data_IF_048852270946
#
_entry.id   IF_048852270946
#
_cell.length_a   1.000
_cell.length_b   1.000
_cell.length_c   1.000
_cell.angle_alpha   90.00
_cell.angle_beta   90.00
_cell.angle_gamma   90.00
#
_symmetry.space_group_name_H-M   'P 1'
#
loop_
_entity.id
_entity.type
_entity.pdbx_description
1 polymer ?
#
# COMPACT_ATOMS: atom_id res chain seq x y z
N UNK A 1 -9.51 -2.91 -3.80
CA UNK A 1 -8.37 -2.27 -2.17
C UNK A 1 -6.70 -2.17 -2.30
N UNK A 2 -6.53 -0.60 -2.44
CA UNK A 2 -5.01 -0.77 -3.03
C UNK A 2 -4.23 -1.69 -1.88
N UNK A 3 -3.06 -2.50 -2.40
CA UNK A 3 -2.67 -3.10 -1.75
C UNK A 3 -0.62 -1.88 -2.30
N UNK A 4 0.38 -2.61 -2.12
CA UNK A 4 1.33 -2.14 -2.27
C UNK A 4 2.01 -1.71 -3.65
N UNK A 5 1.25 -2.19 -4.89
CA UNK A 5 1.21 -1.46 -6.46
C UNK A 5 0.72 -0.12 -6.48
N UNK A 6 -0.55 -0.67 -6.32
CA UNK A 6 -1.43 0.57 -6.25
C UNK A 6 -1.04 2.06 -5.47
N UNK A 7 -0.13 1.79 -4.56
CA UNK A 7 0.34 2.81 -3.61
C UNK A 7 1.46 3.44 -3.58
N UNK A 8 1.87 2.32 -4.50
CA UNK A 8 3.32 2.78 -5.33
C UNK A 8 3.17 3.29 -6.52
N UNK A 9 2.51 3.49 -7.30
CA UNK A 9 1.69 4.05 -8.28
C UNK A 9 1.54 5.75 -7.91
N UNK A 10 0.65 5.36 -6.81
CA UNK A 10 -0.04 6.97 -6.08
C UNK A 10 1.04 7.44 -5.43
N UNK A 11 2.13 7.07 -4.96
CA UNK A 11 3.23 7.87 -4.75
C UNK A 11 4.48 8.10 -5.79
N UNK A 12 5.00 7.24 -6.31
CA UNK A 12 5.32 7.85 -7.74
C UNK A 12 4.35 9.10 -8.46
N UNK A 13 3.39 9.14 -8.68
CA UNK A 13 2.91 10.13 -9.28
C UNK A 13 2.60 11.32 -8.38
N UNK A 14 2.29 11.06 -6.85
CA UNK A 14 2.74 12.40 -6.69
C UNK A 14 4.11 13.08 -6.27
N UNK A 15 5.29 11.86 -6.41
CA UNK A 15 6.19 13.04 -5.79
C UNK A 15 6.67 14.24 -6.17
N UNK A 16 6.50 14.36 -8.01
CA UNK A 16 7.30 15.50 -8.33
C UNK A 16 6.23 16.57 -8.29
N UNK A 17 5.34 16.52 -7.80
CA UNK A 17 3.90 17.44 -7.34
C UNK A 17 3.83 17.98 -5.83
N UNK A 18 4.39 17.30 -5.34
CA UNK A 18 4.81 17.94 -3.72
C UNK A 18 6.03 17.94 -3.12
N UNK A 19 7.50 17.54 -3.79
CA UNK A 19 8.82 17.75 -3.91
C UNK A 19 8.84 19.29 -3.87
N UNK A 20 8.97 19.55 -2.63
CA UNK A 20 9.20 21.19 -2.28
C UNK A 20 7.92 22.11 -2.41
N UNK A 21 6.70 21.61 -2.89
CA UNK A 21 5.54 21.86 -2.59
C UNK A 21 5.55 22.69 -0.88
N UNK A 22 4.68 24.08 -0.93
CA UNK A 22 4.06 24.44 0.04
C UNK A 22 2.22 24.17 0.18
N UNK A 23 1.84 23.84 1.47
CA UNK A 23 0.13 23.75 1.63
C UNK A 23 -0.08 25.25 2.25
N UNK A 24 -0.81 25.46 1.21
CA UNK A 24 -1.66 26.86 1.49
C UNK A 24 -2.98 26.96 2.26
N UNK A 25 -3.32 25.67 2.12
CA UNK A 25 -5.28 25.74 2.99
C UNK A 25 -5.37 24.17 2.90
N UNK A 26 -5.76 24.17 3.70
CA UNK A 26 -6.36 22.85 4.15
C UNK A 26 -8.00 22.43 4.26
N UNK A 27 -8.65 21.98 3.67
CA UNK A 27 -10.38 21.79 3.66
C UNK A 27 -10.95 20.26 4.19
N UNK A 28 -11.13 20.19 5.31
CA UNK A 28 -11.00 19.02 5.67
C UNK A 28 -13.04 18.70 5.81
N UNK A 29 -13.45 18.24 4.77
CA UNK A 29 -14.81 18.15 4.23
C UNK A 29 -15.54 16.85 5.33
N UNK A 30 -15.17 15.86 5.59
CA UNK A 30 -15.35 15.27 6.37
C UNK A 30 -14.19 14.47 7.53
N UNK A 31 -14.46 14.67 8.61
CA UNK A 31 -13.76 14.71 9.34
C UNK A 31 -13.57 13.55 10.22
N UNK A 32 -14.36 11.86 9.72
CA UNK A 32 -13.96 10.79 9.80
C UNK A 32 -12.65 10.36 8.89
N UNK A 33 -12.13 11.10 8.17
CA UNK A 33 -11.23 10.79 7.32
C UNK A 33 -9.96 11.32 8.20
N UNK A 34 -10.13 11.94 9.24
CA UNK A 34 -9.13 12.11 10.08
C UNK A 34 -8.81 10.85 11.71
N UNK A 35 -9.53 10.10 11.55
CA UNK A 35 -9.74 8.79 12.64
C UNK A 35 -8.33 8.57 13.27
N UNK A 36 -7.00 8.52 12.57
CA UNK A 36 -5.72 8.58 12.85
C UNK A 36 -5.22 9.39 13.02
N UNK A 37 -5.65 10.64 13.17
CA UNK A 37 -5.35 12.01 13.74
C UNK A 37 -5.12 11.86 15.54
N UNK A 38 -4.34 12.42 16.17
CA UNK A 38 -4.54 12.90 17.50
C UNK A 38 -4.74 13.98 17.57
N UNK A 39 -5.92 14.42 17.55
CA UNK A 39 -6.33 16.11 17.62
C UNK A 39 -7.66 16.39 16.62
N UNK A 40 -7.75 17.46 16.56
CA UNK A 40 -9.13 17.76 16.36
C UNK A 40 -9.13 18.32 14.80
N UNK A 41 -10.12 18.60 13.73
CA UNK A 41 -9.74 18.77 12.50
C UNK A 41 -9.12 20.47 12.45
N UNK A 42 -8.96 21.19 13.51
CA UNK A 42 -8.49 22.65 13.48
C UNK A 42 -6.85 22.39 13.53
N UNK A 43 -6.28 21.20 14.80
CA UNK A 43 -4.32 20.96 14.93
C UNK A 43 -4.44 20.28 13.77
N UNK A 44 -5.04 19.21 12.74
CA UNK A 44 -4.59 19.30 11.36
C UNK A 44 -4.39 19.65 10.35
N UNK A 45 -5.60 20.73 10.40
CA UNK A 45 -5.36 22.41 9.41
C UNK A 45 -4.13 23.50 9.76
N UNK A 46 -3.90 23.39 11.08
CA UNK A 46 -2.95 24.42 11.43
C UNK A 46 -1.57 23.74 11.49
N UNK A 47 -1.28 22.46 11.62
CA UNK A 47 -0.04 22.36 11.57
C UNK A 47 0.68 22.10 9.91
N UNK A 48 -0.60 21.97 8.89
CA UNK A 48 -0.01 21.64 7.49
C UNK A 48 -0.42 22.78 6.97
N UNK A 49 -0.70 24.09 7.16
CA UNK A 49 -0.93 25.36 6.47
C UNK A 49 0.54 26.01 6.93
N UNK A 50 0.64 26.38 5.74
CA UNK A 50 2.52 27.08 5.52
C UNK A 50 3.82 25.91 5.81
N UNK A 51 2.75 24.83 5.75
CA UNK A 51 4.16 23.41 5.75
C UNK A 51 4.55 23.32 4.71
N UNK A 52 5.79 22.67 4.17
CA UNK A 52 6.31 22.57 3.07
C UNK A 52 6.61 21.10 3.17
N UNK A 53 6.84 20.40 1.92
CA UNK A 53 6.47 18.87 1.63
C UNK A 53 7.68 18.72 1.06
N UNK A 54 8.40 17.62 1.74
CA UNK A 54 9.91 16.79 1.35
C UNK A 54 10.15 16.17 0.00
N UNK A 55 8.50 15.62 0.17
CA UNK A 55 8.11 14.32 -0.74
C UNK A 55 7.57 13.39 -0.40
N UNK A 56 7.62 12.06 -1.36
CA UNK A 56 6.78 11.30 -0.82
C UNK A 56 7.72 10.06 -0.97
N UNK A 57 7.10 9.36 0.37
CA UNK A 57 7.95 7.99 1.06
C UNK A 57 6.56 6.91 0.87
N UNK A 58 7.00 5.62 0.68
CA UNK A 58 6.03 4.30 0.97
C UNK A 58 6.59 3.18 1.74
N UNK A 59 5.73 2.81 2.65
CA UNK A 59 6.33 1.57 3.09
C UNK A 59 5.06 0.70 3.35
N UNK A 60 4.81 -0.55 2.58
CA UNK A 60 3.63 -1.35 2.51
C UNK A 60 2.92 -0.72 1.87
N UNK A 61 1.61 -0.18 2.46
CA UNK A 61 0.18 0.40 2.25
C UNK A 61 0.16 1.63 2.78
N UNK A 62 1.44 2.25 3.83
CA UNK A 62 1.23 3.64 3.63
C UNK A 62 2.34 4.13 3.07
N UNK A 63 1.59 5.55 2.69
CA UNK A 63 2.33 6.81 2.37
C UNK A 63 2.54 7.71 3.48
N UNK A 64 3.45 8.38 3.01
CA UNK A 64 3.50 9.41 3.68
C UNK A 64 4.07 10.35 3.18
N UNK A 65 4.18 12.04 3.34
CA UNK A 65 4.94 13.04 3.04
C UNK A 65 5.64 14.22 3.99
N UNK A 66 6.66 13.54 4.70
CA UNK A 66 7.78 14.58 5.71
C UNK A 66 7.25 15.71 5.51
N UNK A 67 7.12 16.80 6.32
CA UNK A 67 6.72 18.08 6.34
C UNK A 67 8.53 18.67 7.17
N UNK A 68 9.11 19.43 6.14
CA UNK A 68 10.25 20.31 6.07
C UNK A 68 10.17 21.34 7.23
N UNK A 69 11.34 20.82 7.88
CA UNK A 69 11.54 21.90 9.76
C UNK A 69 12.78 22.32 9.19
N UNK A 70 13.54 23.64 10.00
CA UNK A 70 14.47 24.30 10.04
C UNK A 70 15.65 23.10 10.09
N UNK A 71 15.34 21.98 10.83
CA UNK A 71 16.86 20.67 10.52
C UNK A 71 16.30 19.98 9.89
N UNK A 72 17.50 19.13 8.75
CA UNK A 72 17.27 18.46 7.63
C UNK A 72 16.76 17.30 7.93
N UNK A 73 16.57 17.06 9.36
CA UNK A 73 15.36 15.59 9.45
C UNK A 73 13.98 16.19 9.92
N UNK A 74 13.14 15.62 9.43
CA UNK A 74 12.09 16.11 9.32
C UNK A 74 11.46 15.37 10.63
N UNK A 75 10.43 16.41 11.67
CA UNK A 75 9.87 16.24 12.66
C UNK A 75 8.48 15.21 12.60
N UNK A 76 7.60 15.88 11.55
CA UNK A 76 6.63 15.57 11.36
C UNK A 76 6.18 14.67 10.13
N UNK A 77 4.90 14.39 9.90
CA UNK A 77 4.65 13.73 8.26
C UNK A 77 3.06 14.37 8.43
N UNK A 78 2.88 14.82 6.80
CA UNK A 78 1.85 13.87 6.63
C UNK A 78 1.61 12.60 6.35
N UNK A 79 0.41 11.82 6.67
CA UNK A 79 0.60 10.32 6.74
C UNK A 79 -0.75 10.05 6.49
N UNK A 80 -0.54 8.89 4.92
CA UNK A 80 -1.89 8.56 4.12
C UNK A 80 -2.25 7.20 4.37
N UNK A 81 -3.34 7.00 4.60
CA UNK A 81 -3.75 5.41 4.14
C UNK A 81 -4.87 5.02 3.71
N UNK A 82 -4.73 5.04 1.86
CA UNK A 82 -6.03 5.23 1.26
C UNK A 82 -7.33 4.09 1.95
N UNK A 83 -6.63 2.78 2.76
CA UNK A 83 -7.90 1.69 2.90
C UNK A 83 -8.33 1.33 1.89
N UNK A 84 -9.52 0.89 1.28
CA UNK A 84 -10.70 0.00 0.68
C UNK A 84 -10.88 1.13 -0.61
N UNK A 85 -11.02 2.07 -0.77
CA UNK A 85 -11.65 3.36 -1.71
C UNK A 85 -10.70 4.50 -1.62
N UNK A 86 -10.06 4.64 -0.57
CA UNK A 86 -9.43 6.06 -0.89
C UNK A 86 -8.52 6.17 -1.90
N UNK A 87 -8.08 7.43 -2.23
CA UNK A 87 -7.57 8.50 -3.54
C UNK A 87 -7.15 9.36 -3.18
N UNK A 88 -5.81 9.70 -4.06
CA UNK A 88 -5.12 10.76 -3.62
C UNK A 88 -5.15 11.43 -5.21
N UNK A 89 -6.09 12.35 -6.14
CA UNK A 89 -5.75 12.90 -6.70
C UNK A 89 -4.86 14.33 -7.26
N UNK A 90 -4.31 14.42 -7.97
CA UNK A 90 -3.73 15.94 -8.26
C UNK A 90 -4.98 16.56 -9.31
N UNK A 91 -4.84 18.05 -9.14
CA UNK A 91 -5.84 18.43 -9.81
C UNK A 91 -5.25 19.94 -10.03
N UNK A 92 -5.68 20.68 -10.97
CA UNK A 92 -5.56 21.76 -11.33
C UNK A 92 -6.08 23.15 -10.42
N UNK A 93 -5.42 23.56 -10.04
CA UNK A 93 -6.12 24.85 -8.77
C UNK A 93 -7.46 24.60 -8.82
N UNK A 94 -8.14 25.01 -10.06
CA UNK A 94 -9.31 25.95 -10.17
C UNK A 94 -10.25 24.37 -10.76
N UNK A 95 -9.63 23.04 -10.84
CA UNK A 95 -10.72 21.89 -11.33
C UNK A 95 -11.73 21.98 -10.47
N UNK A 96 -12.98 21.27 -11.18
CA UNK A 96 -14.24 21.15 -10.17
C UNK A 96 -14.27 20.55 -9.22
N UNK A 97 -14.68 20.55 -8.17
CA UNK A 97 -14.55 19.60 -7.09
C UNK A 97 -14.78 18.13 -7.18
N UNK A 98 -14.04 17.30 -7.03
CA UNK A 98 -14.40 15.84 -7.36
C UNK A 98 -15.42 15.00 -6.43
N UNK A 99 -16.61 14.58 -7.11
CA UNK A 99 -17.47 13.97 -5.81
C UNK A 99 -16.46 13.18 -4.77
N UNK A 100 -17.19 13.41 -3.42
CA UNK A 100 -16.69 12.59 -2.12
C UNK A 100 -15.67 13.11 -1.97
N UNK A 101 -14.91 14.04 -2.35
CA UNK A 101 -13.70 14.41 -1.75
C UNK A 101 -13.86 14.61 -0.15
N UNK A 102 -12.65 14.15 0.60
CA UNK A 102 -12.79 14.19 2.17
C UNK A 102 -11.99 15.15 2.48
N UNK A 103 -10.81 15.92 2.04
CA UNK A 103 -9.83 16.42 2.46
C UNK A 103 -9.65 17.22 0.87
N UNK A 104 -9.43 18.16 0.97
CA UNK A 104 -8.81 19.12 -0.01
C UNK A 104 -7.28 19.77 0.93
N UNK A 105 -6.23 20.03 -0.05
CA UNK A 105 -4.78 20.64 -0.07
C UNK A 105 -5.04 21.71 -1.28
N UNK A 106 -4.67 23.14 -0.73
CA UNK A 106 -4.44 23.76 -2.42
C UNK A 106 -2.87 24.12 -1.85
N UNK A 107 -2.16 23.54 -3.05
CA UNK A 107 -0.86 23.55 -2.66
C UNK A 107 0.14 24.58 -3.99
N UNK A 108 1.08 25.23 -3.50
CA UNK A 108 2.00 25.95 -4.44
C UNK A 108 3.45 25.36 -4.50
N UNK A 109 3.47 25.00 -5.74
CA UNK A 109 4.88 24.05 -6.15
C UNK A 109 6.01 25.43 -6.91
N UNK A 110 6.98 25.41 -6.91
CA UNK A 110 7.85 27.03 -7.35
C UNK A 110 7.92 26.25 -8.20
N UNK A 111 8.03 25.15 -9.00
CA UNK A 111 8.15 24.75 -10.56
C UNK A 111 7.02 24.39 -10.98
N UNK A 112 5.86 23.91 -10.86
CA UNK A 112 4.02 24.34 -11.09
C UNK A 112 3.39 24.76 -10.83
N UNK A 113 3.60 25.71 -10.08
CA UNK A 113 2.59 27.15 -9.32
C UNK A 113 1.67 26.12 -8.68
N UNK A 114 0.57 26.77 -8.43
CA UNK A 114 -0.61 26.57 -8.24
C UNK A 114 -1.11 24.89 -8.06
N UNK A 115 -1.14 24.14 -7.43
CA UNK A 115 -2.02 22.56 -7.61
C UNK A 115 -2.85 22.21 -6.38
N UNK A 116 -3.94 21.48 -7.05
CA UNK A 116 -4.75 20.94 -5.43
C UNK A 116 -4.55 19.56 -5.55
N UNK A 117 -4.08 19.26 -4.34
CA UNK A 117 -4.01 17.49 -4.29
C UNK A 117 -5.94 17.53 -3.12
N UNK A 118 -6.88 16.29 -3.86
CA UNK A 118 -8.29 15.82 -3.10
C UNK A 118 -7.96 14.63 -2.62
N UNK A 119 -8.30 14.31 -1.14
CA UNK A 119 -8.77 12.87 -0.85
C UNK A 119 -9.54 12.73 -1.12
N UNK A 120 -10.08 11.52 -2.08
CA UNK A 120 -11.41 11.35 -2.47
C UNK A 120 -11.60 9.76 -1.75
N UNK A 121 -12.95 10.00 -0.91
CA UNK A 121 -13.04 8.70 -0.70
C UNK A 121 -14.45 8.26 -0.51
N UNK A 122 -14.91 7.02 -1.43
CA UNK A 122 -16.43 6.72 -1.24
C UNK A 122 -16.98 6.27 0.10
N UNK A 123 -15.55 5.59 1.05
CA UNK A 123 -16.41 4.35 1.59
C UNK A 123 -16.24 5.00 3.42
N UNK A 124 -15.00 6.28 3.20
CA UNK A 124 -14.36 6.54 4.46
C UNK A 124 -13.66 5.69 5.49
N UNK A 125 -13.04 4.59 4.26
CA UNK A 125 -12.22 3.47 4.73
C UNK A 125 -11.08 3.93 5.32
N UNK A 126 -10.26 4.65 4.53
CA UNK A 126 -8.79 5.13 4.70
C UNK A 126 -8.98 6.28 5.42
N UNK A 127 -7.82 7.51 5.73
CA UNK A 127 -7.45 8.33 6.89
C UNK A 127 -6.28 9.25 6.11
N UNK A 128 -5.88 10.27 6.45
CA UNK A 128 -5.30 10.96 6.66
C UNK A 128 -4.99 11.24 8.10
N UNK A 129 -3.55 11.56 8.30
CA UNK A 129 -2.95 12.08 9.84
C UNK A 129 -1.89 13.22 9.72
N UNK A 130 -1.25 13.88 10.79
CA UNK A 130 -0.14 14.86 10.89
C UNK A 130 0.81 13.58 11.92
N UNK A 131 1.72 13.41 11.63
CA UNK A 131 2.05 12.21 13.13
C UNK A 131 3.94 12.57 12.72
N UNK A 132 4.10 12.54 13.91
CA UNK A 132 5.34 12.58 14.59
C UNK A 132 6.55 11.41 13.69
N UNK A 133 7.76 11.51 13.05
CA UNK A 133 8.75 11.27 13.05
C UNK A 133 9.87 10.43 13.95
N UNK A 134 10.09 9.37 13.43
CA UNK A 134 11.13 8.73 14.53
C UNK A 134 11.54 7.48 13.73
N UNK A 135 13.37 7.96 14.47
CA UNK A 135 13.87 7.15 13.46
C UNK A 135 13.83 5.67 13.55
N UNK A 136 14.31 4.82 12.15
CA UNK A 136 14.19 4.08 11.63
C UNK A 136 15.34 2.64 12.69
N UNK A 137 14.45 2.12 12.80
CA UNK A 137 15.61 0.76 13.76
C UNK A 137 16.76 0.57 13.40
N UNK A 138 16.44 0.12 11.97
CA UNK A 138 18.17 -0.57 11.27
C UNK A 138 19.04 0.73 10.80
N UNK A 139 18.35 1.83 11.16
CA UNK A 139 19.37 3.30 10.75
C UNK A 139 19.40 3.84 9.19
N UNK A 140 18.46 2.27 8.21
CA UNK A 140 18.55 2.81 6.56
C UNK A 140 17.10 4.05 6.41
N UNK A 141 17.06 3.73 5.07
CA UNK A 141 15.97 4.88 4.62
C UNK A 141 14.76 4.14 4.88
N UNK A 142 13.43 4.53 5.53
CA UNK A 142 12.37 4.32 5.90
C UNK A 142 11.70 3.32 4.44
N UNK A 143 11.28 3.89 3.91
CA UNK A 143 10.89 3.33 2.67
C UNK A 143 11.18 3.85 1.19
N UNK A 144 10.38 3.27 0.37
CA UNK A 144 10.29 4.05 -1.11
C UNK A 144 10.55 5.33 -1.42
N UNK A 145 10.86 6.69 -1.73
CA UNK A 145 10.61 7.26 -2.37
C UNK A 145 11.98 8.36 -1.51
N UNK A 146 12.35 8.81 -0.73
CA UNK A 146 13.09 9.48 -0.04
C UNK A 146 14.19 9.01 0.99
N UNK A 147 15.37 9.11 0.77
CA UNK A 147 16.94 8.57 1.72
C UNK A 147 16.40 8.78 3.56
N UNK A 148 15.16 8.83 3.61
CA UNK A 148 15.19 9.33 5.18
C UNK A 148 15.20 8.14 5.92
N UNK A 149 16.54 7.95 7.18
CA UNK A 149 16.13 7.07 8.11
C UNK A 149 15.37 7.37 9.08
N UNK A 150 13.86 7.75 9.05
CA UNK A 150 12.79 8.47 9.71
C UNK A 150 11.51 7.87 9.38
N UNK A 151 10.60 7.93 10.07
CA UNK A 151 9.23 6.85 9.86
C UNK A 151 7.97 6.98 10.74
N UNK A 152 7.34 7.73 10.32
CA UNK A 152 6.02 8.05 11.07
C UNK A 152 5.78 7.01 11.86
N UNK A 153 5.44 7.34 13.57
CA UNK A 153 5.04 6.71 14.31
C UNK A 153 3.89 5.07 13.86
N UNK A 154 2.94 5.56 13.54
CA UNK A 154 1.85 4.67 13.11
C UNK A 154 2.47 3.83 12.12
N UNK A 155 3.51 4.56 11.34
CA UNK A 155 4.03 3.35 10.50
C UNK A 155 5.18 2.35 11.17
N UNK A 156 6.14 2.88 11.93
CA UNK A 156 6.88 1.91 12.67
C UNK A 156 6.66 0.42 12.95
N UNK A 157 5.86 0.14 13.49
CA UNK A 157 5.41 -1.02 13.54
C UNK A 157 5.36 -2.34 12.39
N UNK A 158 5.29 -1.16 10.95
CA UNK A 158 4.94 -2.12 9.93
C UNK A 158 6.44 -2.84 9.27
N UNK A 159 6.47 -3.81 9.21
CA UNK A 159 7.44 -4.57 8.34
C UNK A 159 7.90 -4.12 7.23
N UNK A 160 9.26 -3.95 6.96
CA UNK A 160 9.53 -3.51 5.61
C UNK A 160 9.15 -5.09 4.62
N UNK A 161 8.57 -4.22 2.97
CA UNK A 161 7.71 -4.98 2.11
C UNK A 161 9.52 -5.17 1.07
N UNK A 162 8.91 -7.00 0.34
CA UNK A 162 9.93 -7.78 -0.24
C UNK A 162 10.09 -7.36 -1.24
N UNK A 163 9.74 -5.90 -1.74
CA UNK A 163 10.70 -5.12 -2.96
C UNK A 163 11.59 -4.09 -2.05
N UNK A 164 11.39 -4.34 -0.81
CA UNK A 164 12.61 -3.05 -0.28
C UNK A 164 13.76 -3.55 -0.17
N UNK A 165 15.18 -2.90 -0.91
CA UNK A 165 16.36 -3.13 -0.69
C UNK A 165 16.78 -4.11 0.67
N UNK A 166 16.64 -2.90 1.73
CA UNK A 166 16.61 -2.99 3.13
C UNK A 166 15.64 -4.59 3.66
N UNK A 167 15.00 -5.53 2.82
CA UNK A 167 14.29 -6.36 3.53
C UNK A 167 15.45 -7.49 3.93
N UNK A 168 14.78 -8.11 4.76
CA UNK A 168 16.04 -9.32 5.51
C UNK A 168 15.16 -10.23 5.23
N UNK A 169 15.82 -10.98 4.25
CA UNK A 169 15.13 -12.46 3.90
C UNK A 169 15.34 -13.31 4.78
N UNK A 170 16.41 -13.36 5.54
CA UNK A 170 16.67 -14.53 6.37
C UNK A 170 15.68 -14.41 7.47
N UNK A 171 15.70 -13.01 8.15
CA UNK A 171 14.84 -12.61 9.62
C UNK A 171 13.39 -12.98 9.12
N UNK A 172 12.86 -12.69 7.86
CA UNK A 172 11.38 -12.98 7.25
C UNK A 172 11.00 -14.18 7.82
N UNK A 173 12.11 -15.54 6.75
CA UNK A 173 12.02 -16.80 6.46
C UNK A 173 11.95 -17.40 7.85
N UNK A 174 13.04 -17.25 9.15
CA UNK A 174 13.03 -17.36 10.70
C UNK A 174 11.51 -16.76 11.18
N UNK A 175 11.60 -15.67 10.97
CA UNK A 175 9.52 -15.53 11.39
C UNK A 175 8.85 -16.23 10.95
N UNK A 176 8.55 -16.56 9.69
CA UNK A 176 7.63 -17.50 9.27
C UNK A 176 7.48 -18.97 9.71
N UNK A 177 8.58 -19.23 9.48
CA UNK A 177 9.30 -20.65 9.99
C UNK A 177 8.05 -21.15 11.21
N UNK A 178 8.41 -19.99 12.42
CA UNK A 178 7.97 -19.93 14.25
C UNK A 178 6.36 -19.68 13.98
N UNK A 179 6.22 -19.17 12.69
CA UNK A 179 4.30 -19.22 13.21
C UNK A 179 3.87 -20.25 13.14
N UNK A 180 2.63 -20.19 14.02
CA UNK A 180 1.99 -21.40 13.96
C UNK A 180 0.39 -20.62 13.49
N UNK A 181 0.06 -20.61 11.75
CA UNK A 181 -0.94 -20.47 11.39
C UNK A 181 -1.30 -20.68 9.69
N UNK A 182 -1.71 -20.10 8.92
CA UNK A 182 -1.98 -20.32 7.59
C UNK A 182 -0.87 -19.81 6.82
N UNK A 183 -0.47 -20.22 5.42
CA UNK A 183 0.47 -19.48 5.08
C UNK A 183 -0.19 -18.00 4.27
N UNK A 184 -1.53 -17.87 4.33
CA UNK A 184 -2.16 -16.57 3.61
C UNK A 184 -2.50 -16.09 4.98
N UNK A 185 -2.87 -16.18 5.76
CA UNK A 185 -2.41 -15.79 7.28
C UNK A 185 -1.29 -14.65 7.02
N UNK A 186 -0.35 -15.30 7.53
CA UNK A 186 1.08 -14.99 7.43
C UNK A 186 1.18 -13.68 6.43
N UNK A 187 1.26 -14.19 5.08
CA UNK A 187 1.27 -13.02 3.92
C UNK A 187 0.55 -12.20 4.37
N UNK A 188 -0.71 -12.07 4.85
CA UNK A 188 -1.75 -10.69 4.95
C UNK A 188 -1.00 -10.06 6.48
N UNK A 189 -0.07 -10.54 6.85
CA UNK A 189 0.32 -10.00 8.26
C UNK A 189 1.38 -9.23 8.15
N UNK A 190 1.30 -7.74 7.77
CA UNK A 190 1.71 -6.74 7.70
C UNK A 190 2.75 -6.58 8.92
N UNK A 191 2.86 -6.50 9.96
CA UNK A 191 4.10 -6.95 11.03
C UNK A 191 4.88 -8.19 10.77
N UNK A 192 4.90 -8.96 9.78
CA UNK A 192 6.07 -10.15 8.95
C UNK A 192 6.57 -9.65 7.40
N UNK A 193 5.46 -9.58 6.75
CA UNK A 193 5.81 -8.64 5.87
C UNK A 193 4.91 -7.82 5.03
N UNK A 194 5.05 -6.39 4.88
CA UNK A 194 4.12 -5.59 4.15
C UNK A 194 3.71 -5.58 2.98
N UNK A 195 2.96 -4.71 2.62
CA UNK A 195 2.36 -4.26 1.47
C UNK A 195 1.59 -5.28 0.32
N UNK A 196 1.01 -6.71 0.85
CA UNK A 196 0.58 -8.00 0.68
C UNK A 196 -0.71 -8.10 0.91
N UNK A 197 -1.66 -7.58 0.17
CA UNK A 197 -3.29 -7.76 0.38
C UNK A 197 -3.89 -9.13 -0.32
N UNK A 198 -5.30 -9.54 -0.09
CA UNK A 198 -5.91 -10.34 -0.79
C UNK A 198 -5.91 -10.53 -1.94
N UNK A 199 -5.67 -9.77 -2.88
CA UNK A 199 -4.99 -9.85 -4.36
C UNK A 199 -3.72 -10.81 -4.39
N UNK A 200 -3.17 -9.88 -4.21
CA UNK A 200 -1.30 -10.72 -4.68
C UNK A 200 -1.34 -12.27 -3.87
N UNK A 201 -1.75 -12.04 -2.45
CA UNK A 201 -1.55 -13.07 -1.73
C UNK A 201 -2.30 -14.22 -2.52
N UNK A 202 -3.24 -14.42 -2.95
CA UNK A 202 -3.83 -15.90 -3.86
C UNK A 202 -2.76 -15.98 -4.84
N UNK A 203 -2.42 -14.76 -5.77
CA UNK A 203 -1.59 -14.80 -7.02
C UNK A 203 0.32 -15.64 -6.72
N UNK A 204 0.00 -14.73 -5.96
CA UNK A 204 1.72 -15.14 -5.34
C UNK A 204 1.33 -16.76 -4.40
N UNK A 205 0.19 -17.53 -4.17
CA UNK A 205 0.03 -18.57 -3.73
C UNK A 205 -0.11 -19.32 -5.38
N UNK A 206 -0.74 -18.66 -6.02
CA UNK A 206 -1.19 -19.56 -7.07
C UNK A 206 0.11 -19.88 -8.22
N UNK A 207 0.99 -18.58 -8.11
CA UNK A 207 2.16 -19.22 -8.60
C UNK A 207 3.13 -19.82 -8.19
N UNK A 208 3.48 -19.95 -6.36
CA UNK A 208 4.25 -20.65 -5.92
C UNK A 208 3.10 -22.36 -6.03
N UNK A 209 2.72 -22.73 -6.21
CA UNK A 209 1.66 -23.62 -6.13
C UNK A 209 1.43 -24.08 -4.75
N UNK A 210 0.94 -23.56 -3.87
CA UNK A 210 1.21 -23.02 -2.46
C UNK A 210 -0.74 -22.85 -2.25
N UNK A 211 -0.97 -24.23 -1.75
CA UNK A 211 -2.65 -23.90 -1.08
C UNK A 211 -2.63 -22.89 0.44
N UNK A 212 -3.53 -21.73 -0.04
CA UNK A 212 -3.30 -20.90 0.95
C UNK A 212 -3.77 -21.29 2.24
N UNK A 213 -4.63 -22.50 3.02
CA UNK A 213 -4.45 -23.21 4.28
C UNK A 213 -3.49 -23.54 4.47
N UNK A 214 -2.18 -24.22 4.01
CA UNK A 214 -0.96 -24.70 3.87
C UNK A 214 -0.73 -24.30 5.67
N UNK A 215 -0.01 -24.94 6.67
CA UNK A 215 0.49 -24.54 7.81
C UNK A 215 1.68 -24.26 7.41
N UNK A 216 1.94 -22.65 8.28
CA UNK A 216 3.22 -21.99 7.90
C UNK A 216 4.47 -23.28 8.26
N UNK A 217 4.56 -24.02 9.88
CA UNK A 217 5.27 -24.65 10.38
C UNK A 217 5.81 -26.25 9.14
N UNK A 218 4.92 -26.82 8.52
CA UNK A 218 4.97 -27.78 7.45
C UNK A 218 5.82 -27.44 5.99
N UNK A 219 5.62 -26.00 6.08
CA UNK A 219 6.56 -25.53 5.06
C UNK A 219 7.79 -25.45 4.66
N UNK A 220 8.47 -26.30 3.79
CA UNK A 220 10.05 -26.64 3.74
C UNK A 220 10.76 -25.06 3.82
N UNK A 221 11.73 -24.55 3.85
CA UNK A 221 12.60 -23.56 3.69
C UNK A 221 12.92 -23.39 2.26
N UNK A 222 13.04 -24.18 1.40
CA UNK A 222 13.32 -23.98 0.28
C UNK A 222 11.75 -23.86 -0.53
N UNK A 223 10.41 -24.45 -0.11
CA UNK A 223 9.29 -24.03 -0.90
C UNK A 223 9.04 -22.31 -0.32
N UNK A 224 9.45 -22.04 0.94
CA UNK A 224 9.18 -20.67 1.39
C UNK A 224 9.74 -19.80 0.54
N UNK A 225 11.21 -20.27 0.02
CA UNK A 225 11.67 -19.25 -0.58
C UNK A 225 11.12 -18.71 -1.85
N UNK A 226 10.68 -20.11 -2.60
CA UNK A 226 9.84 -19.94 -3.79
C UNK A 226 9.03 -19.19 -3.49
N UNK A 227 8.51 -19.11 -2.55
CA UNK A 227 6.86 -18.54 -2.15
C UNK A 227 7.76 -16.91 -2.29
N UNK A 228 8.33 -16.54 -2.02
CA UNK A 228 8.65 -15.22 -1.53
C UNK A 228 9.00 -14.62 -2.77
N UNK A 229 10.14 -15.50 -3.91
CA UNK A 229 10.29 -15.26 -5.03
C UNK A 229 9.13 -15.11 -6.00
N UNK A 230 7.94 -15.85 -5.76
CA UNK A 230 6.74 -15.79 -6.55
C UNK A 230 6.39 -14.35 -6.23
N UNK A 231 6.26 -13.85 -4.74
CA UNK A 231 5.90 -12.63 -4.40
C UNK A 231 6.11 -11.45 -4.82
N UNK A 232 7.63 -11.38 -5.20
CA UNK A 232 8.46 -10.61 -5.83
C UNK A 232 7.80 -10.56 -7.41
N UNK A 233 7.52 -11.36 -7.86
CA UNK A 233 7.65 -11.15 -9.55
C UNK A 233 6.05 -10.61 -9.65
N UNK A 234 5.24 -11.16 -8.87
CA UNK A 234 3.91 -10.42 -9.06
C UNK A 234 3.64 -9.35 -8.70
N UNK A 235 4.51 -8.88 -7.59
CA UNK A 235 4.38 -7.24 -7.29
C UNK A 235 5.16 -6.15 -8.26
N UNK A 236 6.08 -6.87 -9.05
CA UNK A 236 6.98 -6.50 -10.22
C UNK A 236 6.18 -6.10 -11.03
N UNK A 237 5.24 -7.35 -11.80
CA UNK A 237 4.66 -6.93 -12.59
C UNK A 237 3.21 -5.89 -12.78
N UNK A 238 2.87 -6.25 -11.32
CA UNK A 238 1.71 -5.04 -10.99
C UNK A 238 2.05 -3.70 -11.12
N UNK A 239 3.49 -3.71 -10.58
CA UNK A 239 3.96 -2.32 -10.84
C UNK A 239 3.94 -1.75 -12.34
N UNK A 240 4.59 -2.92 -12.81
CA UNK A 240 5.15 -2.53 -14.48
C UNK A 240 3.33 -2.38 -14.86
N UNK A 241 2.45 -2.83 -14.50
CA UNK A 241 0.54 -2.52 -15.06
C UNK A 241 0.61 -1.63 -14.39
N UNK A 242 0.83 -0.26 -13.75
CA UNK A 242 0.23 0.40 -13.15
C UNK A 242 -0.53 -0.19 -11.70
N UNK A 243 -0.31 -1.20 -11.38
CA UNK A 243 -1.73 -1.84 -10.09
C UNK A 243 -2.94 -2.65 -11.27
N UNK A 244 -3.98 -2.67 -9.91
CA UNK A 244 -4.97 -3.49 -10.49
C UNK A 244 -6.02 -2.13 -10.10
N UNK A 245 -7.02 -2.10 -11.49
CA UNK A 245 -7.95 -1.13 -11.09
C UNK A 245 -9.42 -1.73 -11.53
N UNK A 246 -9.61 -3.06 -10.11
CA UNK A 246 -11.68 -3.22 -10.05
C UNK A 246 -12.34 -2.52 -10.18
N UNK A 247 -12.33 -1.34 -9.85
CA UNK A 247 -13.20 -0.28 -9.42
C UNK A 247 -13.12 1.00 -10.62
N UNK A 248 -14.29 0.66 -11.27
CA UNK A 248 -13.69 2.40 -12.33
C UNK A 248 -13.85 3.14 -11.96
N UNK A 249 -14.11 3.30 -10.62
CA UNK A 249 -13.69 4.88 -9.71
C UNK A 249 -12.27 5.11 -9.25
N UNK A 250 -11.60 3.59 -8.91
CA UNK A 250 -9.70 4.17 -8.64
C UNK A 250 -9.12 4.47 -9.44
N UNK A 251 -8.57 5.39 -9.90
CA UNK A 251 -7.75 5.29 -10.73
C UNK A 251 -6.27 6.11 -10.06
N UNK A 252 -5.38 6.60 -10.92
CA UNK A 252 -4.20 6.74 -10.39
C UNK A 252 -3.79 8.50 -10.43
N UNK A 253 -2.85 8.87 -9.79
CA UNK A 253 -3.05 10.43 -9.05
C UNK A 253 -3.25 11.49 -10.76
N UNK A 254 -3.35 10.91 -11.67
CA UNK A 254 -3.45 11.61 -13.16
C UNK A 254 -5.09 10.81 -13.72
N UNK A 255 -5.86 10.62 -13.03
CA UNK A 255 -6.91 9.64 -13.34
C UNK A 255 -6.62 9.02 -14.51
N UNK A 256 -5.51 7.74 -14.54
CA UNK A 256 -5.38 6.62 -15.22
C UNK A 256 -5.65 5.65 -14.31
N UNK A 257 -6.34 4.70 -14.77
CA UNK A 257 -6.80 3.20 -14.73
C UNK A 257 -5.39 2.13 -14.95
N UNK A 258 -5.07 1.24 -13.73
CA UNK A 258 -4.00 0.26 -14.18
C UNK A 258 -4.70 -0.83 -14.89
N UNK A 259 -4.01 -1.37 -15.43
CA UNK A 259 -4.03 -2.64 -16.29
C UNK A 259 -3.87 -3.87 -16.13
N UNK A 260 -3.28 -4.37 -14.55
CA UNK A 260 -3.18 -5.81 -14.07
C UNK A 260 -3.97 -6.93 -13.51
N UNK A 261 -5.33 -5.73 -13.41
CA UNK A 261 -6.98 -6.70 -13.46
C UNK A 261 -6.50 -8.18 -14.57
N UNK A 262 -6.42 -7.42 -15.72
CA UNK A 262 -6.42 -8.16 -16.52
C UNK A 262 -5.53 -9.36 -16.81
N UNK A 263 -4.41 -9.48 -16.49
CA UNK A 263 -3.63 -10.69 -15.62
C UNK A 263 -3.55 -11.23 -14.61
N UNK A 264 -4.64 -10.90 -14.20
CA UNK A 264 -4.50 -12.15 -12.89
C UNK A 264 -4.99 -13.55 -13.46
N UNK A 265 -4.25 -14.67 -12.44
CA UNK A 265 -4.58 -15.89 -12.74
C UNK A 265 -5.66 -16.96 -11.82
N UNK A 266 -5.65 -16.04 -10.75
CA UNK A 266 -6.60 -16.92 -9.59
C UNK A 266 -7.27 -15.81 -8.63
N UNK A 267 -6.56 -14.45 -8.60
CA UNK A 267 -7.82 -13.43 -7.71
C UNK A 267 -9.19 -13.46 -8.84
N UNK A 268 -10.65 -13.68 -8.31
CA UNK A 268 -11.52 -12.90 -9.55
C UNK A 268 -11.59 -13.79 -10.17
N UNK A 269 -11.27 -15.15 -10.17
CA UNK A 269 -11.07 -16.12 -11.53
C UNK A 269 -11.52 -17.76 -11.36
N UNK A 270 -12.83 -17.37 -10.57
CA UNK A 270 -13.40 -18.57 -10.19
C UNK A 270 -14.10 -18.85 -11.32
N UNK A 271 -14.66 -20.29 -10.92
CA UNK A 271 -15.37 -20.72 -12.59
C UNK A 271 -14.40 -20.89 -13.80
N UNK A 272 -13.16 -20.13 -13.78
CA UNK A 272 -12.76 -20.22 -14.98
C UNK A 272 -11.37 -21.05 -15.05
N UNK A 273 -10.87 -21.94 -16.63
CA UNK A 273 -9.68 -22.91 -16.50
C UNK A 273 -8.54 -22.01 -15.83
N UNK A 274 -7.69 -23.19 -15.42
CA UNK A 274 -6.68 -22.86 -14.82
C UNK A 274 -5.65 -22.55 -15.62
N UNK A 275 -5.15 -21.89 -15.99
CA UNK A 275 -3.92 -21.26 -17.16
C UNK A 275 -2.95 -22.64 -16.96
N UNK A 276 -2.57 -23.33 -16.18
CA UNK A 276 -1.78 -24.95 -15.65
C UNK A 276 -2.36 -26.08 -16.24
N UNK A 277 -3.06 -26.32 -15.53
CA UNK A 277 -3.58 -27.36 -15.82
C UNK A 277 -5.57 -27.69 -15.71
N UNK A 278 -6.07 -26.65 -16.69
CA UNK A 278 -7.47 -26.34 -17.06
C UNK A 278 -8.56 -26.83 -16.07
N UNK A 279 -8.05 -27.17 -14.48
CA UNK A 279 -9.19 -27.55 -13.83
C UNK A 279 -9.61 -26.04 -13.13
N UNK A 280 -10.77 -25.62 -12.55
CA UNK A 280 -11.37 -24.73 -12.67
C UNK A 280 -10.57 -23.99 -11.39
N UNK A 281 -10.46 -22.91 -11.34
CA UNK A 281 -10.03 -21.93 -10.38
C UNK A 281 -11.52 -22.03 -9.22
N UNK A 282 -11.31 -22.33 -7.83
CA UNK A 282 -12.19 -22.15 -6.87
C UNK A 282 -12.20 -20.99 -5.77
N UNK A 283 -13.50 -20.67 -5.70
CA UNK A 283 -13.62 -19.55 -4.30
C UNK A 283 -13.95 -20.63 -3.20
N UNK A 284 -12.95 -20.06 -1.74
CA UNK A 284 -13.50 -20.70 -0.34
C UNK A 284 -13.56 -19.60 0.26
N UNK A 285 -14.35 -19.71 1.50
CA UNK A 285 -14.51 -18.80 2.51
C UNK A 285 -12.89 -18.55 3.14
N UNK A 286 -12.82 -17.62 3.60
CA UNK A 286 -11.20 -17.13 4.01
C UNK A 286 -11.35 -15.95 4.98
N UNK A 287 -11.44 -16.33 6.09
CA UNK A 287 -11.88 -15.12 7.38
C UNK A 287 -12.93 -14.45 6.99
N UNK A 288 -12.99 -13.34 6.94
CA UNK A 288 -14.56 -12.64 6.10
C UNK A 288 -14.27 -12.14 4.89
N UNK A 289 -13.61 -12.45 3.89
CA UNK A 289 -13.03 -12.61 2.68
C UNK A 289 -13.12 -14.02 1.62
N UNK A 290 -12.66 -14.07 0.36
CA UNK A 290 -12.92 -15.19 -0.61
C UNK A 290 -11.05 -15.45 -0.35
N UNK A 291 -10.63 -17.01 -0.85
CA UNK A 291 -9.82 -16.90 -1.07
C UNK A 291 -9.61 -17.96 -2.85
N UNK A 292 -9.14 -17.54 -3.67
CA UNK A 292 -9.15 -18.08 -5.01
C UNK A 292 -7.77 -19.07 -5.38
N UNK A 293 -8.51 -20.36 -5.86
CA UNK A 293 -6.64 -21.23 -5.92
C UNK A 293 -7.12 -22.32 -6.97
N UNK A 294 -6.26 -22.69 -7.55
CA UNK A 294 -6.40 -24.30 -8.13
C UNK A 294 -6.44 -25.38 -7.59
N UNK A 295 -7.81 -26.08 -7.22
CA UNK A 295 -7.44 -27.29 -5.81
C UNK A 295 -6.44 -28.71 -6.83
N UNK A 296 -6.32 -28.22 -8.42
CA UNK A 296 -4.89 -29.41 -8.19
C UNK A 296 -4.09 -29.28 -8.00
N UNK A 297 -3.63 -27.75 -8.76
CA UNK A 297 -2.22 -27.08 -8.72
C UNK A 297 -1.74 -27.04 -7.03
N UNK A 298 -2.41 -26.51 -5.96
CA UNK A 298 -2.31 -25.83 -4.58
C UNK A 298 -2.82 -26.93 -3.59
N UNK A 299 -2.17 -27.65 -3.54
CA UNK A 299 -2.47 -29.13 -2.51
C UNK A 299 -2.08 -28.69 -1.22
N UNK A 300 -2.62 -28.89 0.25
CA UNK A 300 -2.47 -28.70 0.91
C UNK A 300 -1.26 -30.29 1.30
N UNK A 301 0.33 -30.08 1.78
CA UNK A 301 1.22 -31.19 2.02
C UNK A 301 1.47 -31.42 3.38
N UNK A 302 1.25 -32.18 4.04
CA UNK A 302 1.53 -32.15 5.78
C UNK A 302 2.46 -33.40 5.59
N UNK A 303 3.25 -33.25 5.97
CA UNK A 303 4.60 -34.04 6.39
C UNK A 303 4.24 -35.62 6.94
#
# INVERSE_FOLDING_TARGET
VPELPEVEVVRHGLAPAVSGATIEAVDVLEERSLKRHTGPAEDFIERLTGARLRGAVRRGKFLWLPIENASNDPAEALVAHLGMSGQVLLRDAQAEAAPLTRIRFALTHPVHGPLRLDFVDQRIFGSMAVDAMLPTRDGVAAGFGLPLASIPSQVAHIARDPLDPAFDERTFLRRLAAKRTTIKRALLDQTLISGIGNIYADEALWAARVHYDQPTETLSARRARSLLAEVRLVLQRALAEGGTSFDAQYVNVNGASGYFSHSLRAYGQQGTPCRRCARLIVREQFMNRGSHFCPHCQRIRIR
#
